data_IF_334289486439
#
_entry.id   IF_334289486439
#
_cell.length_a   1.000
_cell.length_b   1.000
_cell.length_c   1.000
_cell.angle_alpha   90.00
_cell.angle_beta   90.00
_cell.angle_gamma   90.00
#
_symmetry.space_group_name_H-M   'P 1'
#
loop_
_entity.id
_entity.type
_entity.pdbx_description
1 polymer ?
#
# COMPACT_ATOMS: atom_id res chain seq x y z
N UNK A 1 -13.16 -18.31 27.42
CA UNK A 1 -13.74 -17.00 26.66
C UNK A 1 -14.08 -15.91 27.41
N UNK A 2 -13.73 -14.41 26.87
CA UNK A 2 -13.72 -13.44 27.82
C UNK A 2 -15.63 -13.59 28.07
N UNK A 3 -15.78 -12.77 28.96
CA UNK A 3 -17.35 -12.05 29.42
C UNK A 3 -17.70 -11.20 28.46
N UNK A 4 -16.80 -10.24 27.53
CA UNK A 4 -17.55 -9.46 26.68
C UNK A 4 -17.92 -10.53 25.27
N UNK A 5 -16.76 -11.64 25.24
CA UNK A 5 -17.65 -12.31 23.58
C UNK A 5 -18.92 -13.32 23.86
N UNK A 6 -19.31 -13.11 25.11
CA UNK A 6 -20.64 -13.85 25.17
C UNK A 6 -21.61 -13.23 25.45
N UNK A 7 -21.32 -11.69 25.93
CA UNK A 7 -22.24 -10.51 25.71
C UNK A 7 -22.47 -10.14 24.50
N UNK A 8 -21.92 -9.86 23.51
CA UNK A 8 -21.98 -8.73 22.60
C UNK A 8 -21.55 -10.00 21.24
N UNK A 9 -21.45 -11.22 21.47
CA UNK A 9 -21.14 -11.91 20.08
C UNK A 9 -20.30 -11.93 18.86
N UNK A 10 -19.28 -10.77 19.48
CA UNK A 10 -17.88 -10.79 18.71
C UNK A 10 -16.46 -10.96 19.90
N UNK A 11 -15.41 -11.15 19.03
CA UNK A 11 -14.53 -11.24 19.58
C UNK A 11 -13.62 -10.32 19.36
N UNK A 12 -12.21 -9.51 19.87
CA UNK A 12 -11.67 -8.97 19.24
C UNK A 12 -10.30 -9.51 19.75
N UNK A 13 -9.47 -10.26 18.84
CA UNK A 13 -8.17 -10.80 19.36
C UNK A 13 -6.72 -9.85 19.27
N UNK A 14 -6.30 -9.49 20.25
CA UNK A 14 -5.04 -8.58 20.10
C UNK A 14 -4.16 -9.25 19.29
N UNK A 15 -3.82 -8.82 18.06
CA UNK A 15 -2.27 -9.22 17.14
C UNK A 15 -1.29 -8.42 17.87
N UNK A 16 -0.19 -8.74 17.72
CA UNK A 16 1.00 -8.14 17.80
C UNK A 16 1.23 -7.47 16.71
N UNK A 17 2.37 -6.32 16.94
CA UNK A 17 2.88 -5.33 15.62
C UNK A 17 3.51 -6.55 14.76
N UNK A 18 3.97 -7.43 15.30
CA UNK A 18 4.72 -8.28 14.34
C UNK A 18 3.58 -8.87 13.00
N UNK A 19 2.44 -8.67 13.11
CA UNK A 19 1.39 -9.22 12.54
C UNK A 19 1.07 -7.96 10.97
N UNK A 20 1.38 -6.88 11.35
CA UNK A 20 0.89 -5.89 11.02
C UNK A 20 2.00 -5.41 9.86
N UNK A 21 1.28 -5.56 8.09
CA UNK A 21 2.39 -5.25 6.79
C UNK A 21 1.69 -3.65 7.28
N UNK A 22 2.94 -2.65 7.36
CA UNK A 22 2.72 -1.32 6.92
C UNK A 22 3.80 -0.75 6.37
N UNK A 23 4.05 0.16 6.33
CA UNK A 23 5.11 1.39 5.25
C UNK A 23 6.13 1.47 6.41
N UNK A 24 7.19 1.49 6.26
CA UNK A 24 8.33 1.78 7.27
C UNK A 24 7.68 2.86 8.03
N UNK A 25 8.02 3.33 9.49
CA UNK A 25 7.72 4.61 10.05
C UNK A 25 6.30 4.67 10.27
N UNK A 26 5.26 3.58 10.34
CA UNK A 26 4.02 3.68 10.11
C UNK A 26 3.93 4.14 11.78
N UNK A 27 4.16 3.76 12.61
CA UNK A 27 4.06 3.70 14.11
C UNK A 27 4.23 5.33 14.66
N UNK A 28 4.88 6.32 13.90
CA UNK A 28 5.14 7.54 14.23
C UNK A 28 4.30 8.17 13.15
N UNK A 29 3.10 7.80 12.64
CA UNK A 29 2.36 8.49 12.02
C UNK A 29 0.68 8.23 12.30
N UNK A 30 0.77 7.21 13.25
CA UNK A 30 -0.44 7.14 14.39
C UNK A 30 -1.08 7.98 14.53
N UNK A 31 -2.84 7.64 14.05
CA UNK A 31 -4.19 8.79 14.66
C UNK A 31 -4.37 8.57 15.63
N UNK A 32 -4.66 9.30 16.67
CA UNK A 32 -5.48 9.06 18.22
C UNK A 32 -7.22 9.19 18.10
N UNK A 33 -7.21 8.10 17.93
CA UNK A 33 -9.11 8.09 17.81
C UNK A 33 -9.34 8.60 19.20
N UNK A 34 -10.00 9.32 19.85
CA UNK A 34 -10.64 9.54 21.21
C UNK A 34 -12.21 9.05 21.51
N UNK A 35 -12.54 8.53 21.81
CA UNK A 35 -14.10 8.45 22.43
C UNK A 35 -14.39 8.41 23.84
N UNK A 36 -15.62 8.70 24.30
CA UNK A 36 -15.76 8.42 25.67
C UNK A 36 -16.95 7.00 25.59
N UNK A 37 -16.72 6.20 26.89
CA UNK A 37 -17.29 5.00 27.01
C UNK A 37 -19.19 5.58 27.84
N UNK A 38 -20.04 4.37 27.94
CA UNK A 38 -21.30 5.21 28.22
C UNK A 38 -20.78 5.14 29.65
N UNK A 39 -19.47 5.02 30.36
CA UNK A 39 -19.73 5.74 31.83
C UNK A 39 -19.04 6.72 31.58
N UNK A 40 -18.77 7.68 30.76
CA UNK A 40 -18.04 8.57 30.67
C UNK A 40 -16.59 8.92 30.51
N UNK A 41 -15.95 7.63 30.44
CA UNK A 41 -14.49 7.65 30.65
C UNK A 41 -13.87 7.57 29.24
N UNK A 42 -12.83 8.68 29.10
CA UNK A 42 -11.59 8.66 27.93
C UNK A 42 -11.02 7.74 27.77
N UNK A 43 -11.40 7.43 26.63
CA UNK A 43 -10.62 5.95 25.71
C UNK A 43 -10.08 6.37 24.50
N UNK A 44 -8.74 6.02 24.38
CA UNK A 44 -7.85 6.40 22.84
C UNK A 44 -7.53 5.02 22.40
N UNK A 45 -7.49 5.12 20.98
CA UNK A 45 -7.44 3.95 20.34
C UNK A 45 -6.03 4.60 19.42
N UNK A 46 -5.07 4.06 19.43
CA UNK A 46 -4.11 4.51 17.99
C UNK A 46 -4.80 3.61 16.82
N UNK A 47 -4.81 4.67 15.54
CA UNK A 47 -5.19 4.09 14.56
C UNK A 47 -4.05 3.95 13.31
N UNK A 48 -3.83 3.41 12.03
CA UNK A 48 -3.30 3.41 10.79
C UNK A 48 -3.62 4.96 10.13
N UNK A 49 -2.69 5.61 10.00
CA UNK A 49 -3.31 7.29 9.07
C UNK A 49 -3.49 6.50 8.12
N UNK A 50 -4.84 7.10 6.96
CA UNK A 50 -5.31 6.46 6.17
C UNK A 50 -4.49 6.16 4.79
N UNK A 51 -3.11 6.69 4.52
CA UNK A 51 -2.30 6.41 3.46
C UNK A 51 -1.26 4.94 4.07
N UNK A 52 -1.73 5.17 5.52
CA UNK A 52 -0.90 3.45 5.61
C UNK A 52 -1.53 2.39 5.93
N UNK A 53 -2.80 2.71 6.14
CA UNK A 53 -4.07 1.90 6.47
C UNK A 53 -4.54 1.22 4.70
N UNK A 54 -4.04 2.53 3.78
CA UNK A 54 -4.58 2.37 2.51
C UNK A 54 -3.17 0.83 1.92
N UNK A 55 -2.05 1.45 1.97
CA UNK A 55 -1.21 0.46 1.97
C UNK A 55 -0.99 -0.91 2.22
N UNK A 56 -1.79 -0.84 3.76
CA UNK A 56 -1.40 -2.13 4.38
C UNK A 56 -3.06 -2.79 4.13
N UNK A 57 -3.67 -1.96 3.32
CA UNK A 57 -5.16 -3.22 2.77
C UNK A 57 -4.63 -3.32 1.52
N UNK A 58 -4.05 -2.62 0.59
CA UNK A 58 -3.86 -2.90 -0.69
C UNK A 58 -2.69 -4.30 -0.76
N UNK A 59 -1.55 -4.63 0.42
CA UNK A 59 -0.98 -5.62 -0.03
C UNK A 59 -1.35 -6.73 0.89
N UNK A 60 -2.61 -6.58 1.57
CA UNK A 60 -3.24 -7.86 2.01
C UNK A 60 -3.85 -8.35 0.80
N UNK A 61 -4.28 -7.23 0.08
CA UNK A 61 -4.76 -8.06 -1.37
C UNK A 61 -6.21 -8.82 -1.61
N UNK A 62 -6.80 -8.54 0.09
CA UNK A 62 -8.23 -9.24 -0.20
C UNK A 62 -9.53 -8.43 -0.69
N UNK A 63 -10.41 -9.17 -1.58
CA UNK A 63 -11.40 -8.84 -2.37
C UNK A 63 -11.74 -7.60 -1.65
N UNK A 64 -12.54 -7.60 -0.55
CA UNK A 64 -13.34 -6.18 0.17
C UNK A 64 -12.42 -5.74 0.06
N UNK A 65 -10.82 -5.73 0.89
CA UNK A 65 -9.58 -4.60 0.63
C UNK A 65 -9.49 -4.02 -0.83
N UNK A 66 -9.49 -3.96 -1.67
CA UNK A 66 -9.55 -3.39 -3.14
C UNK A 66 -11.24 -2.21 -3.10
N UNK A 67 -12.20 -2.89 -2.86
CA UNK A 67 -13.27 -2.14 -3.06
C UNK A 67 -13.34 -0.85 -1.77
N UNK A 68 -12.53 -1.07 -0.83
CA UNK A 68 -12.23 -0.12 0.46
C UNK A 68 -11.16 0.76 -0.34
N UNK A 69 -10.27 0.56 -0.87
CA UNK A 69 -9.11 1.25 -1.53
C UNK A 69 -9.34 2.04 -2.53
N UNK A 70 -10.76 1.55 -3.22
CA UNK A 70 -11.18 2.13 -4.45
C UNK A 70 -12.10 3.32 -3.46
N UNK A 71 -12.83 3.26 -2.91
CA UNK A 71 -13.71 4.06 -2.06
C UNK A 71 -13.11 5.52 -1.55
N UNK A 72 -12.08 4.95 -0.84
CA UNK A 72 -11.21 6.17 -0.18
C UNK A 72 -10.59 6.86 -0.84
N UNK A 73 -10.20 6.26 -2.29
CA UNK A 73 -9.09 7.15 -3.20
C UNK A 73 -10.52 8.18 -4.30
N UNK A 74 -11.48 7.42 -4.09
CA UNK A 74 -12.69 8.24 -4.78
C UNK A 74 -13.40 9.46 -4.02
N UNK A 75 -13.23 9.12 -2.65
CA UNK A 75 -13.49 9.99 -2.09
C UNK A 75 -12.31 11.24 -1.36
N UNK A 76 -11.12 11.46 -2.45
CA UNK A 76 -9.71 12.03 -2.44
C UNK A 76 -8.81 12.09 -0.62
N UNK A 77 -9.77 11.20 0.20
CA UNK A 77 -9.17 11.05 1.47
C UNK A 77 -7.60 10.88 1.50
N UNK A 78 -7.01 10.64 0.04
CA UNK A 78 -5.68 10.02 0.27
C UNK A 78 -5.30 10.47 -0.57
N UNK A 79 -3.85 11.25 -0.62
CA UNK A 79 -2.57 11.91 -1.92
C UNK A 79 -2.49 10.99 -2.11
N UNK A 80 -1.87 10.73 -3.70
CA UNK A 80 -1.45 9.70 -4.55
C UNK A 80 -0.12 10.26 -3.72
N UNK A 81 0.78 11.19 -4.35
CA UNK A 81 2.35 11.41 -3.95
C UNK A 81 2.22 10.81 -3.14
N UNK A 82 1.71 10.98 -1.78
CA UNK A 82 1.80 10.68 -0.42
C UNK A 82 2.03 9.08 -0.61
N UNK A 83 1.22 8.22 -1.11
CA UNK A 83 1.05 6.88 -0.61
C UNK A 83 2.49 6.19 -1.75
N UNK A 84 2.53 6.82 -2.94
CA UNK A 84 3.70 6.65 -3.54
C UNK A 84 5.21 6.99 -2.97
N UNK A 85 5.28 7.72 -2.19
CA UNK A 85 6.32 7.98 -1.35
C UNK A 85 6.27 7.21 -0.29
N UNK A 86 5.39 6.89 0.28
CA UNK A 86 5.33 5.42 1.41
C UNK A 86 5.26 4.19 0.84
N UNK A 87 4.85 3.76 -0.27
CA UNK A 87 4.66 2.53 -1.01
C UNK A 87 6.76 2.26 -1.13
N UNK A 88 7.20 3.15 -1.37
CA UNK A 88 9.21 3.54 -1.54
C UNK A 88 8.86 1.80 -3.02
N UNK A 89 8.46 1.81 -4.11
CA UNK A 89 8.03 0.64 -4.82
C UNK A 89 9.17 1.20 -5.93
N UNK A 90 9.25 2.67 -5.92
CA UNK A 90 10.06 3.02 -7.19
C UNK A 90 11.19 3.86 -5.99
N UNK A 91 12.51 3.52 -6.46
CA UNK A 91 13.50 4.44 -5.99
C UNK A 91 14.18 4.82 -7.01
N UNK A 92 14.85 6.14 -7.02
CA UNK A 92 15.65 6.86 -7.88
C UNK A 92 16.91 7.46 -7.03
N UNK A 93 18.14 7.60 -7.55
CA UNK A 93 18.81 8.03 -6.43
C UNK A 93 20.74 8.13 -7.40
N UNK A 94 21.13 9.46 -7.27
CA UNK A 94 22.09 9.38 -7.98
C UNK A 94 23.48 7.99 -7.55
N UNK A 95 23.20 7.59 -6.90
CA UNK A 95 24.23 6.76 -6.40
C UNK A 95 23.86 5.41 -6.80
N UNK A 96 22.24 5.34 -7.80
CA UNK A 96 22.28 4.01 -8.19
C UNK A 96 22.24 4.02 -9.58
N UNK A 97 22.62 3.40 -10.40
CA UNK A 97 22.58 3.99 -11.86
C UNK A 97 22.19 4.94 -12.01
N UNK A 98 22.71 5.67 -11.58
CA UNK A 98 22.82 7.79 -12.43
C UNK A 98 21.77 8.50 -11.99
N UNK A 99 20.68 7.80 -11.17
CA UNK A 99 19.58 8.55 -11.26
C UNK A 99 17.96 7.40 -11.51
N UNK A 100 18.45 6.50 -12.53
CA UNK A 100 17.59 5.88 -13.14
C UNK A 100 16.48 5.04 -12.21
N UNK A 101 15.44 5.49 -12.58
CA UNK A 101 13.99 4.59 -12.02
C UNK A 101 14.30 3.41 -11.76
N UNK A 102 14.67 2.47 -10.19
CA UNK A 102 14.80 1.05 -10.28
C UNK A 102 13.30 0.93 -9.57
N UNK A 103 13.14 -0.84 -9.66
CA UNK A 103 12.21 -1.45 -8.59
C UNK A 103 12.68 -1.15 -7.36
N UNK A 104 12.01 -0.71 -6.24
CA UNK A 104 12.78 -0.45 -4.75
C UNK A 104 13.56 -2.09 -3.96
N UNK A 105 14.78 -1.87 -3.34
CA UNK A 105 15.55 -2.72 -2.91
C UNK A 105 16.25 -3.11 -4.32
N UNK A 106 15.62 -3.14 -5.46
CA UNK A 106 16.31 -3.53 -6.90
C UNK A 106 17.50 -2.62 -7.87
N UNK A 107 18.16 -3.58 -8.71
CA UNK A 107 19.39 -2.44 -9.28
C UNK A 107 18.41 -2.66 -10.84
N UNK A 108 17.36 -3.28 -10.49
CA UNK A 108 16.49 -3.72 -12.30
C UNK A 108 15.61 -1.98 -12.12
N UNK A 109 15.80 -1.11 -13.59
CA UNK A 109 15.02 -0.27 -13.62
C UNK A 109 14.02 -0.76 -14.26
N UNK A 110 12.75 0.51 -13.93
CA UNK A 110 11.38 0.41 -14.71
C UNK A 110 11.13 0.71 -16.06
N UNK A 111 11.89 0.91 -16.72
CA UNK A 111 12.21 0.66 -17.73
C UNK A 111 12.07 -0.63 -18.46
N UNK A 112 12.79 -1.63 -17.49
CA UNK A 112 12.64 -3.21 -18.22
C UNK A 112 11.39 -3.79 -18.16
N UNK A 113 10.45 -2.97 -17.24
CA UNK A 113 9.37 -3.89 -17.36
C UNK A 113 8.52 -3.30 -18.46
N UNK A 114 8.55 -2.09 -19.07
CA UNK A 114 8.13 -1.40 -19.96
C UNK A 114 8.69 -2.06 -21.32
N UNK A 115 10.35 -2.28 -21.54
CA UNK A 115 10.51 -3.28 -22.71
C UNK A 115 10.06 -4.80 -22.82
N UNK A 116 10.06 -5.24 -21.71
CA UNK A 116 9.20 -7.08 -22.06
C UNK A 116 7.94 -6.38 -22.39
N UNK A 117 6.54 -5.64 -21.94
CA UNK A 117 5.61 -5.31 -22.57
C UNK A 117 5.57 -5.06 -23.88
N UNK A 118 6.51 -4.13 -24.28
CA UNK A 118 6.68 -4.03 -26.38
C UNK A 118 7.14 -4.72 -26.67
N UNK A 119 8.08 -5.61 -26.39
CA UNK A 119 8.64 -7.17 -26.69
C UNK A 119 7.21 -8.49 -26.29
N UNK A 120 6.19 -8.19 -26.01
CA UNK A 120 4.86 -9.07 -25.81
C UNK A 120 5.05 -10.23 -24.70
N UNK A 121 6.38 -9.76 -24.01
CA UNK A 121 6.85 -10.78 -22.97
C UNK A 121 5.86 -10.76 -21.94
N UNK A 122 5.50 -11.70 -21.01
CA UNK A 122 4.41 -11.94 -20.20
C UNK A 122 5.30 -11.04 -18.48
N UNK A 123 4.43 -10.54 -17.46
CA UNK A 123 4.83 -10.24 -16.10
C UNK A 123 5.93 -11.73 -15.52
N UNK A 124 5.33 -13.22 -15.97
CA UNK A 124 5.20 -14.33 -15.08
C UNK A 124 7.37 -14.39 -16.13
N UNK A 125 7.77 -14.00 -17.44
CA UNK A 125 9.16 -14.19 -17.81
C UNK A 125 9.74 -12.99 -17.18
N UNK A 126 9.09 -11.54 -16.69
CA UNK A 126 10.14 -10.91 -16.22
C UNK A 126 10.64 -11.18 -14.54
N UNK A 127 9.74 -11.49 -14.11
CA UNK A 127 9.72 -12.19 -12.51
C UNK A 127 10.64 -13.84 -12.88
N UNK A 128 10.66 -14.72 -13.76
CA UNK A 128 11.93 -15.34 -13.60
C UNK A 128 13.27 -15.04 -13.85
N UNK A 129 13.19 -13.43 -15.23
CA UNK A 129 14.43 -13.12 -15.34
C UNK A 129 15.13 -12.66 -14.16
N UNK A 130 14.23 -11.60 -12.90
CA UNK A 130 14.75 -10.93 -12.26
C UNK A 130 13.69 -11.46 -10.92
N UNK A 131 13.79 -12.40 -10.49
CA UNK A 131 13.37 -13.19 -8.98
C UNK A 131 13.86 -12.34 -7.59
N UNK A 132 14.43 -11.26 -7.83
CA UNK A 132 14.36 -10.68 -6.83
C UNK A 132 13.33 -9.58 -6.80
N UNK A 133 12.50 -9.20 -7.69
CA UNK A 133 11.26 -8.23 -8.21
C UNK A 133 10.76 -8.67 -7.91
N UNK A 134 9.89 -8.28 -6.13
CA UNK A 134 8.50 -8.41 -6.12
C UNK A 134 7.63 -8.08 -7.00
N UNK A 135 6.69 -9.28 -6.97
CA UNK A 135 5.58 -9.32 -8.08
C UNK A 135 4.65 -8.04 -7.60
N UNK A 136 4.38 -7.89 -6.38
CA UNK A 136 3.78 -6.44 -5.54
C UNK A 136 4.52 -5.06 -6.15
N UNK A 137 5.83 -4.97 -6.57
CA UNK A 137 6.18 -4.03 -6.94
C UNK A 137 5.91 -4.02 -8.63
N UNK A 138 5.59 -4.87 -8.54
CA UNK A 138 5.32 -4.87 -10.92
C UNK A 138 3.51 -4.76 -10.56
N UNK A 139 3.06 -5.30 -9.77
CA UNK A 139 1.53 -4.44 -10.09
C UNK A 139 1.39 -3.06 -9.86
N UNK A 140 2.20 -2.82 -8.97
CA UNK A 140 2.14 -1.29 -7.83
C UNK A 140 2.65 -0.52 -9.33
N UNK A 141 3.73 -0.49 -9.68
CA UNK A 141 4.38 -0.33 -11.19
C UNK A 141 2.94 0.36 -11.93
N UNK A 142 2.53 -0.85 -12.42
CA UNK A 142 1.36 -1.10 -13.36
C UNK A 142 0.42 -0.53 -13.28
N UNK A 143 -0.03 -0.48 -11.94
CA UNK A 143 -1.52 0.28 -11.65
C UNK A 143 -0.81 1.91 -11.53
N UNK A 144 0.19 2.51 -11.16
CA UNK A 144 1.02 3.56 -11.65
C UNK A 144 0.35 3.96 -12.85
N UNK A 145 1.26 3.42 -14.00
CA UNK A 145 0.97 3.93 -15.40
C UNK A 145 -0.34 3.50 -16.18
N UNK A 146 -1.14 3.05 -15.48
CA UNK A 146 -2.48 2.95 -15.88
C UNK A 146 -2.98 4.41 -15.03
N UNK A 147 -3.26 4.52 -13.89
CA UNK A 147 -3.53 6.11 -13.67
C UNK A 147 -3.25 6.87 -14.18
N UNK A 148 -2.18 7.06 -14.36
CA UNK A 148 -1.56 8.05 -15.75
C UNK A 148 -1.71 8.49 -16.62
N UNK A 149 -2.23 7.08 -17.52
CA UNK A 149 -2.69 7.09 -18.56
C UNK A 149 -4.33 7.78 -18.86
N UNK A 150 -4.98 7.40 -17.69
CA UNK A 150 -6.35 7.87 -17.54
C UNK A 150 -6.35 9.38 -17.20
N UNK A 151 -5.46 10.09 -16.28
CA UNK A 151 -5.41 11.12 -16.41
C UNK A 151 -4.89 11.98 -17.69
N UNK A 152 -4.32 11.30 -18.38
CA UNK A 152 -3.84 12.27 -19.30
C UNK A 152 -5.29 12.41 -20.66
N UNK A 153 -5.54 11.55 -20.83
CA UNK A 153 -6.96 10.69 -21.50
C UNK A 153 -8.09 11.93 -20.73
N UNK A 154 -8.04 12.32 -19.92
CA UNK A 154 -9.27 12.89 -19.09
C UNK A 154 -8.84 14.18 -19.19
N UNK A 155 -8.01 14.85 -19.51
CA UNK A 155 -7.61 16.19 -19.91
C UNK A 155 -7.46 16.45 -21.48
N UNK A 156 -8.00 15.63 -22.15
CA UNK A 156 -7.80 16.01 -23.84
C UNK A 156 -9.11 15.77 -24.18
#
# INVERSE_FOLDING_TARGET
MSKFHNEFGYYADGVGPETVVAPEGWQHRRVALTTRTLQGTEVRGWCLETHDLLISKYVAGRPKDLEYCSAVIRLAKAEKDLLLNRLKVITASDDILSGTPVFAGERVPVRTLIDYIEEGHSIADLLVDFPTVAKDNVIQVLAMLKDDLQRHAARS
#
